data_IF_699784847621
#
_entry.id   IF_699784847621
#
_cell.length_a   1.000
_cell.length_b   1.000
_cell.length_c   1.000
_cell.angle_alpha   90.00
_cell.angle_beta   90.00
_cell.angle_gamma   90.00
#
_symmetry.space_group_name_H-M   'P 1'
#
loop_
_entity.id
_entity.type
_entity.pdbx_description
1 polymer ?
#
# COMPACT_ATOMS: atom_id res chain seq x y z
N UNK A 1 0.90 17.13 16.46
CA UNK A 1 0.82 16.14 15.53
C UNK A 1 1.65 15.19 15.36
N UNK A 2 2.37 14.29 14.99
CA UNK A 2 3.22 13.63 15.40
C UNK A 2 3.06 12.56 13.79
N UNK A 3 4.41 12.72 13.39
CA UNK A 3 4.72 12.09 11.77
C UNK A 3 5.77 10.49 12.12
N UNK A 4 5.60 8.88 12.06
CA UNK A 4 5.69 8.33 12.30
C UNK A 4 6.70 7.54 11.13
N UNK A 5 7.96 7.00 10.98
CA UNK A 5 8.16 6.30 10.12
C UNK A 5 8.15 4.34 10.20
N UNK A 6 7.66 3.63 9.73
CA UNK A 6 8.15 2.51 10.04
C UNK A 6 7.50 1.19 9.47
N UNK A 7 7.86 0.26 9.49
CA UNK A 7 7.38 -1.27 8.76
C UNK A 7 6.06 -1.59 9.58
N UNK A 8 5.31 -1.54 8.50
CA UNK A 8 3.64 -2.53 9.55
C UNK A 8 4.50 -4.41 10.00
N UNK A 9 4.63 -3.93 10.90
CA UNK A 9 5.12 -5.42 11.53
C UNK A 9 3.50 -6.52 11.58
N UNK A 10 2.40 -5.49 11.96
CA UNK A 10 1.77 -6.87 12.04
C UNK A 10 0.22 -5.95 12.14
N UNK A 11 -0.66 -6.88 11.91
CA UNK A 11 -2.49 -5.85 11.12
C UNK A 11 -3.09 -7.04 12.57
N UNK A 12 -3.49 -5.98 13.41
CA UNK A 12 -4.20 -6.70 14.66
C UNK A 12 -5.88 -7.11 14.14
N UNK A 13 -6.32 -6.02 13.41
CA UNK A 13 -7.95 -6.02 13.14
C UNK A 13 -7.84 -5.20 11.98
N UNK A 14 -8.57 -5.52 10.95
CA UNK A 14 -9.34 -4.71 9.98
C UNK A 14 -10.89 -5.07 9.70
N UNK A 15 -11.24 -3.70 9.45
CA UNK A 15 -12.86 -3.74 9.22
C UNK A 15 -13.04 -3.71 7.69
N UNK A 16 -13.62 -4.82 7.00
CA UNK A 16 -13.32 -4.54 5.26
C UNK A 16 -14.37 -3.64 5.04
N UNK A 17 -15.73 -3.70 5.86
CA UNK A 17 -16.59 -2.42 5.64
C UNK A 17 -16.56 -0.80 5.05
N UNK A 18 -15.59 -0.61 6.40
CA UNK A 18 -15.24 0.68 6.75
C UNK A 18 -13.77 1.27 6.38
N UNK A 19 -12.69 0.30 6.52
CA UNK A 19 -11.18 0.24 6.47
C UNK A 19 -10.61 0.17 7.98
N UNK A 20 -11.36 0.21 9.01
CA UNK A 20 -10.40 0.52 10.34
C UNK A 20 -9.55 -0.24 10.64
N UNK A 21 -8.28 -0.03 10.78
CA UNK A 21 -7.48 -0.85 10.90
C UNK A 21 -6.59 -0.25 12.02
N UNK A 22 -6.34 -1.56 12.60
CA UNK A 22 -5.18 -1.89 13.94
C UNK A 22 -4.00 -2.39 13.69
N UNK A 23 -2.84 -1.82 13.79
CA UNK A 23 -2.05 -2.12 13.36
C UNK A 23 -0.60 -1.88 13.88
N UNK A 24 0.00 -2.39 13.77
CA UNK A 24 1.40 -2.30 14.50
C UNK A 24 2.69 -1.59 13.73
N UNK A 25 3.71 -0.44 13.45
CA UNK A 25 4.49 -0.32 13.12
C UNK A 25 5.48 -0.58 13.96
N UNK A 26 6.73 -1.20 13.58
CA UNK A 26 7.96 -1.27 13.62
C UNK A 26 9.05 -0.03 13.13
N UNK A 27 9.20 0.77 14.43
CA UNK A 27 10.10 2.25 14.59
C UNK A 27 11.49 2.07 15.16
N UNK A 28 12.27 2.92 14.63
CA UNK A 28 13.47 3.04 15.42
C UNK A 28 13.62 2.84 16.75
N UNK A 29 12.32 3.27 17.55
CA UNK A 29 12.32 3.66 18.95
C UNK A 29 11.44 2.34 19.57
N UNK A 30 10.69 1.39 18.69
CA UNK A 30 10.29 0.16 19.13
C UNK A 30 9.10 -0.02 18.39
N UNK A 31 7.84 -0.46 19.10
CA UNK A 31 6.48 -0.85 18.21
C UNK A 31 5.83 0.13 18.36
N UNK A 32 4.96 0.79 17.67
CA UNK A 32 3.86 1.77 17.42
C UNK A 32 2.61 1.21 17.59
N UNK A 33 1.31 1.06 18.08
CA UNK A 33 0.02 0.74 17.36
C UNK A 33 -0.48 2.04 16.79
N UNK A 34 -1.03 1.46 15.80
CA UNK A 34 -1.44 2.83 15.05
C UNK A 34 -3.35 2.47 15.15
N UNK A 35 -4.14 3.45 14.77
CA UNK A 35 -5.87 2.90 14.69
C UNK A 35 -5.69 4.28 13.26
N UNK A 36 -7.07 3.27 12.39
CA UNK A 36 -7.52 4.84 11.50
C UNK A 36 -8.26 4.04 10.61
N UNK A 37 -8.76 4.61 9.60
CA UNK A 37 -9.22 4.13 7.96
C UNK A 37 -7.76 3.80 7.59
N UNK A 38 -7.92 2.59 7.03
CA UNK A 38 -6.93 2.59 5.73
C UNK A 38 -7.23 1.81 5.06
N UNK A 39 -7.05 1.55 3.74
CA UNK A 39 -7.65 0.38 2.65
C UNK A 39 -5.86 0.02 1.90
N UNK A 40 -5.85 -1.33 1.39
CA UNK A 40 -4.50 -1.83 1.14
C UNK A 40 -3.28 -1.62 1.44
N UNK A 41 -3.16 -1.77 3.16
CA UNK A 41 -1.90 -1.94 3.70
C UNK A 41 -1.99 -3.27 4.23
N UNK A 42 -0.90 -3.59 3.88
CA UNK A 42 -0.52 -4.87 4.04
C UNK A 42 0.98 -5.24 5.47
N UNK A 43 1.23 -6.10 6.00
CA UNK A 43 2.22 -6.72 6.23
C UNK A 43 3.38 -6.20 5.54
N UNK A 44 4.71 -5.74 6.44
CA UNK A 44 5.83 -5.50 5.58
C UNK A 44 6.04 -4.04 4.82
N UNK A 45 5.16 -3.77 4.59
CA UNK A 45 4.79 -2.17 3.97
C UNK A 45 5.47 -0.98 4.76
N UNK A 46 6.42 -0.12 3.78
CA UNK A 46 7.20 1.07 4.83
C UNK A 46 5.96 2.18 4.88
N UNK A 47 5.56 2.67 5.88
CA UNK A 47 4.41 4.00 6.05
C UNK A 47 5.11 4.85 6.49
N UNK A 48 4.87 6.13 6.45
CA UNK A 48 5.12 7.55 7.04
C UNK A 48 3.40 7.79 7.62
N UNK A 49 3.66 8.02 8.90
CA UNK A 49 1.88 8.34 9.62
C UNK A 49 2.47 9.47 10.06
N UNK A 50 1.14 10.68 10.05
CA UNK A 50 1.27 11.51 10.87
C UNK A 50 -0.27 11.20 11.69
N UNK A 51 -0.54 11.40 12.74
CA UNK A 51 -1.07 11.75 13.59
C UNK A 51 -1.10 12.04 14.84
N UNK A 52 -2.09 11.50 15.94
CA UNK A 52 -2.22 12.10 17.59
C UNK A 52 -2.11 10.76 18.56
N UNK A 53 -1.12 10.93 19.35
CA UNK A 53 -1.55 9.82 20.56
C UNK A 53 -2.91 10.34 21.00
N UNK A 54 -3.35 9.18 21.07
CA UNK A 54 -4.45 8.84 22.01
C UNK A 54 -4.45 7.78 23.55
N UNK A 55 -4.96 8.37 24.60
CA UNK A 55 -4.75 6.80 25.24
C UNK A 55 -6.38 6.03 24.74
N UNK A 56 -6.46 4.84 24.63
CA UNK A 56 -7.13 3.93 24.78
C UNK A 56 -7.85 3.69 26.46
N UNK A 57 -8.93 3.77 26.46
CA UNK A 57 -9.24 2.74 28.52
C UNK A 57 -8.81 1.22 28.63
N UNK A 58 -8.72 0.74 27.08
CA UNK A 58 -8.57 -1.05 27.65
C UNK A 58 -6.77 -1.00 26.81
N UNK A 59 -6.80 -0.39 25.38
CA UNK A 59 -5.39 -0.87 24.65
C UNK A 59 -4.54 -0.02 25.02
N UNK A 60 -4.66 1.11 25.59
CA UNK A 60 -3.09 1.92 26.41
C UNK A 60 -3.30 2.84 25.10
N UNK A 61 -1.99 3.31 24.83
CA UNK A 61 -1.71 4.68 24.22
C UNK A 61 -1.02 4.06 22.72
N UNK A 62 -2.09 4.84 21.54
CA UNK A 62 -2.28 4.20 20.68
C UNK A 62 -2.40 5.82 19.30
N UNK A 63 -1.85 5.58 18.62
CA UNK A 63 -1.29 6.80 17.33
C UNK A 63 -2.91 6.60 16.79
N UNK A 64 -3.79 7.69 16.35
CA UNK A 64 -4.61 7.94 16.26
C UNK A 64 -4.30 8.44 14.88
N UNK A 65 -4.39 7.91 13.38
CA UNK A 65 -3.65 8.38 11.86
C UNK A 65 -4.49 9.60 11.49
N UNK A 66 -3.92 10.24 10.69
CA UNK A 66 -4.83 11.74 10.19
C UNK A 66 -4.63 11.64 8.82
N UNK A 67 -3.71 11.93 8.55
CA UNK A 67 -2.74 11.21 7.05
C UNK A 67 -1.92 10.15 7.23
N UNK A 68 -1.66 9.14 5.99
CA UNK A 68 -0.39 8.53 5.82
C UNK A 68 -0.29 8.74 4.29
N UNK A 69 0.74 7.95 4.24
CA UNK A 69 1.95 7.87 3.02
C UNK A 69 2.52 6.44 2.59
N UNK A 70 2.13 6.02 1.92
CA UNK A 70 3.05 4.42 1.27
C UNK A 70 4.08 4.71 0.91
N UNK A 71 5.41 4.34 1.55
CA UNK A 71 6.55 4.91 0.71
C UNK A 71 7.49 3.30 0.04
N UNK A 72 7.80 3.52 -0.67
CA UNK A 72 9.01 2.38 -1.08
C UNK A 72 9.85 2.21 -0.43
N UNK A 73 10.04 0.38 0.11
CA UNK A 73 11.37 0.16 0.76
C UNK A 73 12.48 0.40 0.10
N UNK A 74 13.65 1.16 1.10
CA UNK A 74 14.78 2.17 0.00
C UNK A 74 16.34 0.85 0.20
N UNK A 75 16.43 -0.13 1.65
CA UNK A 75 17.27 -0.60 1.80
C UNK A 75 16.78 -2.46 1.48
N UNK A 76 17.62 -3.11 1.55
CA UNK A 76 17.99 -4.46 1.16
C UNK A 76 17.19 -5.24 2.26
N UNK A 77 17.00 -5.17 3.56
CA UNK A 77 16.18 -5.71 4.38
C UNK A 77 14.94 -5.37 4.31
N UNK A 78 14.66 -4.46 3.94
CA UNK A 78 13.04 -3.45 3.82
C UNK A 78 12.44 -4.41 2.46
N UNK A 79 13.36 -4.52 0.90
CA UNK A 79 12.64 -4.72 0.34
C UNK A 79 12.52 -6.37 0.37
N UNK A 80 13.09 -7.30 0.99
CA UNK A 80 13.34 -8.58 1.85
C UNK A 80 12.01 -8.64 2.06
N UNK A 81 11.56 -7.99 3.39
CA UNK A 81 10.49 -8.24 4.23
C UNK A 81 9.16 -8.08 3.37
N UNK A 82 9.25 -6.98 2.49
CA UNK A 82 7.88 -6.47 2.15
C UNK A 82 7.36 -7.69 0.86
N UNK A 83 8.90 -7.97 0.14
CA UNK A 83 8.42 -9.44 -0.92
C UNK A 83 7.77 -10.91 0.05
N UNK A 84 8.41 -10.80 1.20
CA UNK A 84 8.00 -12.05 2.08
C UNK A 84 7.14 -11.72 2.47
N UNK A 85 6.49 -10.56 2.61
CA UNK A 85 5.22 -10.23 3.73
C UNK A 85 3.99 -11.00 3.33
N UNK A 86 3.84 -11.78 1.82
CA UNK A 86 2.91 -12.06 1.71
C UNK A 86 1.53 -11.14 0.34
N UNK A 87 2.52 -9.83 0.60
CA UNK A 87 1.98 -8.90 -0.41
C UNK A 87 2.01 -8.86 -1.68
N UNK A 88 3.09 -9.66 -2.05
CA UNK A 88 2.92 -10.81 -3.50
C UNK A 88 2.40 -11.90 -3.61
N UNK A 89 1.47 -12.41 -3.94
CA UNK A 89 1.31 -13.59 -3.86
C UNK A 89 2.05 -14.84 -4.93
N UNK A 90 2.32 -15.67 -4.38
CA UNK A 90 3.47 -16.50 -4.62
C UNK A 90 4.82 -16.53 -4.20
N UNK A 91 4.60 -15.63 -3.71
CA UNK A 91 6.61 -14.94 -3.04
C UNK A 91 6.33 -14.77 -1.10
N UNK A 92 7.04 -16.10 -0.73
CA UNK A 92 7.21 -16.35 0.20
C UNK A 92 9.10 -15.55 0.98
N UNK A 93 8.65 -15.87 1.86
CA UNK A 93 10.53 -15.46 2.59
C UNK A 93 11.74 -16.05 2.21
N UNK A 94 11.27 -16.89 1.88
CA UNK A 94 12.66 -17.84 1.01
C UNK A 94 12.97 -17.60 -0.37
N UNK A 95 12.09 -17.31 -1.07
CA UNK A 95 12.15 -16.49 -2.58
C UNK A 95 12.61 -14.99 -2.61
N UNK A 96 11.81 -14.59 -1.81
CA UNK A 96 12.44 -13.46 -1.56
C UNK A 96 13.40 -12.85 -0.59
N UNK A 97 13.91 -13.76 -0.05
CA UNK A 97 16.04 -13.53 -0.09
C UNK A 97 16.32 -13.95 -0.78
N UNK A 98 16.06 -15.05 -1.79
CA UNK A 98 16.60 -15.35 -2.98
C UNK A 98 16.47 -13.86 -4.37
N UNK A 99 15.51 -13.68 -4.28
CA UNK A 99 15.42 -12.41 -5.50
C UNK A 99 16.12 -10.99 -4.83
N UNK A 100 16.24 -10.94 -3.41
CA UNK A 100 16.79 -9.55 -3.06
C UNK A 100 18.68 -9.84 -2.80
N UNK A 101 18.97 -11.33 -2.40
CA UNK A 101 20.09 -11.30 -2.51
C UNK A 101 21.15 -11.50 -4.12
N UNK A 102 19.85 -11.34 -5.26
CA UNK A 102 20.43 -11.46 -6.71
C UNK A 102 20.79 -10.30 -6.82
N UNK A 103 19.39 -9.99 -6.28
CA UNK A 103 19.38 -7.78 -7.26
C UNK A 103 19.51 -6.71 -6.35
N UNK A 104 19.54 -7.19 -5.37
CA UNK A 104 19.52 -6.35 -4.19
C UNK A 104 18.94 -4.74 -4.30
N UNK A 105 19.32 -3.97 -4.17
CA UNK A 105 18.50 -2.49 -4.29
C UNK A 105 18.20 -2.51 -5.30
N UNK A 106 18.33 -3.00 -6.36
CA UNK A 106 17.73 -2.94 -7.78
C UNK A 106 16.67 -3.65 -7.93
N UNK A 107 15.77 -4.38 -6.88
CA UNK A 107 15.08 -5.58 -7.28
C UNK A 107 13.92 -4.92 -7.87
N UNK A 108 13.31 -3.98 -7.08
CA UNK A 108 12.26 -3.34 -7.83
C UNK A 108 12.64 -2.51 -9.00
N UNK A 109 13.47 -2.19 -9.94
CA UNK A 109 13.35 -1.72 -10.67
C UNK A 109 13.59 -2.88 -11.70
N UNK A 110 14.32 -4.04 -11.28
CA UNK A 110 14.36 -5.47 -12.11
C UNK A 110 13.01 -5.57 -12.18
N UNK A 111 12.34 -6.06 -11.43
CA UNK A 111 10.59 -6.20 -12.03
C UNK A 111 9.53 -5.65 -12.41
N UNK A 112 9.97 -4.14 -12.17
CA UNK A 112 9.57 -3.12 -13.37
C UNK A 112 9.79 -2.79 -14.48
N UNK A 113 11.09 -2.77 -14.64
CA UNK A 113 11.81 -3.00 -16.11
C UNK A 113 11.85 -4.21 -16.77
N UNK A 114 12.61 -5.06 -15.98
CA UNK A 114 13.37 -6.13 -16.84
C UNK A 114 12.41 -7.61 -16.35
N UNK A 115 11.20 -7.49 -16.11
CA UNK A 115 10.59 -8.80 -14.74
C UNK A 115 10.95 -10.14 -15.76
N UNK A 116 11.41 -10.08 -16.82
CA UNK A 116 11.90 -11.27 -17.53
C UNK A 116 13.63 -12.22 -16.85
N UNK A 117 14.40 -11.47 -16.36
CA UNK A 117 15.17 -11.94 -15.21
C UNK A 117 15.03 -12.28 -14.14
N UNK A 118 13.66 -12.55 -13.54
CA UNK A 118 13.30 -13.16 -12.33
C UNK A 118 13.24 -14.50 -12.70
N UNK A 119 13.30 -15.12 -13.68
CA UNK A 119 13.80 -16.31 -13.97
C UNK A 119 14.86 -16.97 -14.27
N UNK A 120 15.60 -15.83 -13.80
CA UNK A 120 17.31 -16.40 -13.71
C UNK A 120 17.38 -17.18 -12.49
N UNK A 121 16.36 -16.78 -11.40
CA UNK A 121 16.28 -17.30 -9.91
C UNK A 121 15.41 -18.86 -9.98
N UNK A 122 16.40 -20.05 -9.16
CA UNK A 122 15.70 -21.06 -9.12
C UNK A 122 14.39 -20.86 -8.58
N UNK A 123 13.21 -21.55 -9.09
CA UNK A 123 11.41 -21.36 -8.08
C UNK A 123 11.01 -20.26 -9.19
N UNK A 124 11.46 -19.94 -9.80
CA UNK A 124 10.93 -18.99 -11.06
C UNK A 124 10.65 -18.85 -12.63
N UNK A 125 9.31 -19.28 -12.84
CA UNK A 125 9.22 -19.60 -14.32
C UNK A 125 8.78 -18.30 -14.97
N UNK A 126 9.38 -18.32 -15.91
CA UNK A 126 8.61 -16.91 -16.85
C UNK A 126 7.19 -16.35 -16.96
N UNK A 127 6.33 -17.09 -16.48
CA UNK A 127 5.26 -17.02 -16.19
C UNK A 127 5.08 -16.34 -15.14
N UNK A 128 5.60 -17.07 -14.06
CA UNK A 128 5.47 -16.65 -12.22
C UNK A 128 6.02 -15.11 -12.33
N UNK A 129 7.17 -14.53 -13.31
CA UNK A 129 7.83 -13.42 -13.09
C UNK A 129 7.39 -12.55 -13.65
N UNK A 130 6.29 -12.60 -14.65
CA UNK A 130 5.20 -11.51 -15.15
C UNK A 130 3.66 -11.72 -14.30
N UNK A 131 3.73 -12.50 -13.48
CA UNK A 131 2.82 -12.16 -12.15
C UNK A 131 3.41 -11.49 -11.44
N UNK A 132 4.44 -11.67 -10.62
CA UNK A 132 5.06 -10.89 -9.76
C UNK A 132 4.91 -9.41 -10.11
N UNK A 133 5.60 -9.17 -11.47
CA UNK A 133 5.74 -7.92 -11.88
C UNK A 133 4.39 -7.27 -11.94
N UNK A 134 3.08 -8.20 -12.60
CA UNK A 134 1.71 -7.21 -12.95
C UNK A 134 1.66 -7.02 -11.46
N UNK A 135 0.95 -7.95 -10.23
CA UNK A 135 1.22 -7.81 -9.01
C UNK A 135 1.47 -6.41 -8.64
N UNK A 136 2.77 -6.21 -8.68
CA UNK A 136 3.14 -4.98 -8.31
C UNK A 136 3.11 -3.65 -8.78
N UNK A 137 2.75 -3.88 -10.73
CA UNK A 137 2.12 -2.60 -10.77
C UNK A 137 0.70 -2.36 -10.96
N UNK A 138 -0.22 -3.41 -10.62
CA UNK A 138 -1.49 -2.88 -10.41
C UNK A 138 -1.94 -2.43 -8.80
N UNK A 139 -0.93 -2.25 -7.86
CA UNK A 139 -0.96 -2.10 -6.55
C UNK A 139 -0.22 -0.76 -6.79
N UNK A 140 0.83 -0.29 -7.49
CA UNK A 140 1.22 1.01 -7.90
C UNK A 140 -0.28 1.88 -8.47
N UNK A 141 -0.65 1.45 -9.13
CA UNK A 141 -1.64 1.93 -9.66
C UNK A 141 -2.96 2.29 -9.30
N UNK A 142 -3.32 1.23 -8.27
CA UNK A 142 -3.98 1.24 -7.34
C UNK A 142 -4.17 2.33 -6.54
N UNK A 143 -2.79 2.42 -5.78
CA UNK A 143 -2.32 3.96 -5.08
C UNK A 143 -2.54 5.28 -5.84
N UNK A 144 -2.03 5.46 -6.76
CA UNK A 144 -2.45 6.33 -8.02
C UNK A 144 -3.64 6.98 -7.82
N UNK A 145 -4.17 5.76 -8.17
CA UNK A 145 -5.41 6.41 -8.55
C UNK A 145 -6.34 5.97 -7.25
N UNK A 146 -5.89 5.94 -5.93
CA UNK A 146 -6.57 6.65 -4.41
C UNK A 146 -5.92 8.13 -4.43
N UNK A 147 -5.01 8.07 -4.53
CA UNK A 147 -4.33 9.58 -4.23
C UNK A 147 -4.93 10.42 -4.90
N UNK A 148 -5.46 10.72 -6.68
CA UNK A 148 -5.91 11.03 -7.29
C UNK A 148 -7.42 11.56 -7.11
N UNK A 149 -7.62 10.38 -6.63
CA UNK A 149 -9.26 10.66 -5.56
C UNK A 149 -9.50 11.33 -4.82
N UNK A 150 -8.64 10.91 -3.83
CA UNK A 150 -8.56 12.13 -2.26
C UNK A 150 -8.31 13.36 -2.72
N UNK A 151 -7.59 13.52 -3.95
CA UNK A 151 -7.34 14.93 -4.19
C UNK A 151 -8.85 15.87 -4.26
N UNK A 152 -10.33 15.33 -5.22
CA UNK A 152 -10.96 15.69 -4.56
C UNK A 152 -12.16 15.52 -3.61
N UNK A 153 -11.27 15.40 -2.43
CA UNK A 153 -12.31 15.44 -1.14
C UNK A 153 -12.61 13.95 -1.20
N UNK A 154 -12.61 12.68 -1.73
CA UNK A 154 -13.51 11.69 -1.59
C UNK A 154 -12.50 10.81 -0.82
N UNK A 155 -13.53 10.08 0.45
CA UNK A 155 -12.55 9.59 1.13
C UNK A 155 -12.02 8.16 1.09
N UNK A 156 -11.20 7.51 1.65
CA UNK A 156 -10.47 6.46 1.39
C UNK A 156 -11.38 5.27 1.26
N UNK A 157 -12.45 5.00 1.98
CA UNK A 157 -13.00 4.00 1.95
C UNK A 157 -13.87 4.13 0.23
N UNK A 158 -14.69 5.44 -0.17
CA UNK A 158 -15.53 5.38 -1.19
C UNK A 158 -14.52 5.33 -2.72
N UNK A 159 -13.24 5.72 -2.26
CA UNK A 159 -12.27 5.84 -3.33
C UNK A 159 -11.93 3.98 -3.58
N UNK A 160 -11.77 3.52 -2.72
CA UNK A 160 -11.52 1.74 -2.86
C UNK A 160 -12.46 1.43 -3.68
N UNK A 161 -14.10 1.51 -3.16
CA UNK A 161 -14.69 1.09 -3.74
C UNK A 161 -15.36 1.91 -5.51
N UNK A 162 -14.95 2.44 -5.91
CA UNK A 162 -14.53 3.26 -7.04
C UNK A 162 -13.55 2.58 -7.90
N UNK A 163 -12.93 2.39 -7.25
CA UNK A 163 -11.50 1.45 -7.93
C UNK A 163 -11.84 -0.11 -8.18
N UNK A 164 -12.36 -0.70 -7.36
CA UNK A 164 -13.29 -1.85 -7.21
C UNK A 164 -13.49 -1.81 -8.54
N UNK A 165 -14.70 -1.14 -9.10
CA UNK A 165 -15.71 -1.09 -9.77
C UNK A 165 -15.31 -0.47 -11.38
N UNK A 166 -14.49 0.30 -11.18
CA UNK A 166 -13.61 1.16 -12.43
C UNK A 166 -12.56 0.69 -12.84
N UNK A 167 -11.47 0.16 -12.08
CA UNK A 167 -10.18 0.32 -12.24
C UNK A 167 -9.63 1.13 -12.72
N UNK A 168 -8.65 1.13 -13.39
CA UNK A 168 -7.99 2.23 -14.17
C UNK A 168 -8.75 3.28 -15.13
N UNK A 169 -9.92 3.28 -14.82
CA UNK A 169 -11.14 4.06 -15.79
C UNK A 169 -11.56 5.22 -15.27
N UNK A 170 -11.25 4.78 -13.60
CA UNK A 170 -11.50 6.09 -12.79
C UNK A 170 -10.96 7.40 -13.20
N UNK A 171 -9.79 7.48 -14.03
CA UNK A 171 -9.15 8.60 -14.58
C UNK A 171 -10.51 9.34 -15.45
N UNK A 172 -11.26 9.04 -16.06
CA UNK A 172 -11.79 9.12 -17.24
C UNK A 172 -13.18 9.75 -16.86
N UNK A 173 -13.74 8.17 -15.68
CA UNK A 173 -15.17 8.11 -14.99
C UNK A 173 -15.07 9.98 -14.22
N UNK A 174 -14.11 10.23 -13.40
CA UNK A 174 -13.91 11.64 -12.92
C UNK A 174 -14.01 12.84 -13.28
N UNK A 175 -13.67 12.93 -14.85
CA UNK A 175 -13.42 13.92 -15.64
C UNK A 175 -14.98 14.00 -16.36
N UNK A 176 -15.07 12.94 -16.49
CA UNK A 176 -17.04 13.06 -17.25
C UNK A 176 -17.70 13.65 -16.07
N UNK A 177 -17.44 13.29 -14.81
CA UNK A 177 -18.51 13.59 -13.05
C UNK A 177 -18.34 14.89 -12.80
N UNK A 178 -17.07 15.33 -13.14
CA UNK A 178 -17.07 17.13 -12.97
C UNK A 178 -17.04 18.02 -13.37
N UNK A 179 -17.10 17.69 -15.25
CA UNK A 179 -18.12 18.54 -16.03
C UNK A 179 -19.35 18.61 -15.94
N UNK A 180 -20.07 17.26 -15.66
CA UNK A 180 -21.64 17.39 -15.84
C UNK A 180 -21.91 17.32 -14.71
N UNK A 181 -21.62 17.31 -13.28
CA UNK A 181 -22.03 17.92 -12.00
C UNK A 181 -21.57 19.78 -11.83
N UNK A 182 -20.61 20.14 -12.71
CA UNK A 182 -20.36 21.63 -12.67
C UNK A 182 -21.22 22.04 -13.38
N UNK A 183 -21.97 21.58 -14.49
CA UNK A 183 -23.43 21.83 -15.44
C UNK A 183 -24.32 21.81 -14.65
N UNK A 184 -24.68 20.73 -14.07
CA UNK A 184 -25.94 20.82 -13.37
C UNK A 184 -26.24 21.79 -12.23
N UNK A 185 -24.74 22.34 -10.95
CA UNK A 185 -24.82 23.08 -10.51
C UNK A 185 -24.90 24.38 -10.69
N UNK A 186 -24.84 24.53 -12.18
CA UNK A 186 -24.77 26.05 -12.67
C UNK A 186 -26.05 26.15 -13.14
N UNK A 187 -27.10 24.66 -13.37
CA UNK A 187 -28.82 25.08 -13.63
C UNK A 187 -29.85 25.40 -12.86
N UNK A 188 -29.11 25.44 -11.82
CA UNK A 188 -30.40 26.08 -10.12
C UNK A 188 -29.68 27.24 -9.88
#
# INVERSE_FOLDING_TARGET
METVTGYVSHIVYRNSDNGYTVFHIEHDDGEVTCVGSLNYINEGELLEIQGEYVNHNVYGKQLKISHYKVKEPEDIVSIERYLGSGAVKGVGAALAGRIVKKFKEDTFRIIEEEPERLAEIKGISERKAQEIASQLEEKKDMRKAMIYLQKYGITTKLAAKIYQYYGMKVYKVCLLYTSDAADDLTRV
#
